data_IF_151906306627
#
_entry.id   IF_151906306627
#
_cell.length_a   1.000
_cell.length_b   1.000
_cell.length_c   1.000
_cell.angle_alpha   90.00
_cell.angle_beta   90.00
_cell.angle_gamma   90.00
#
_symmetry.space_group_name_H-M   'P 1'
#
loop_
_entity.id
_entity.type
_entity.pdbx_description
1 polymer ?
#
# COMPACT_ATOMS: atom_id res chain seq x y z
N UNK A 1 8.26 -30.11 21.10
CA UNK A 1 8.17 -29.12 20.26
C UNK A 1 8.61 -29.10 18.26
N UNK A 2 9.43 -29.89 18.58
CA UNK A 2 9.61 -29.70 17.17
C UNK A 2 8.97 -30.34 15.99
N UNK A 3 8.35 -31.41 16.19
CA UNK A 3 7.45 -32.20 15.44
C UNK A 3 6.06 -30.94 15.32
N UNK A 4 5.91 -30.33 15.99
CA UNK A 4 4.91 -29.34 15.73
C UNK A 4 5.10 -27.83 15.14
N UNK A 5 6.33 -27.88 15.19
CA UNK A 5 7.06 -26.46 14.46
C UNK A 5 7.10 -27.21 12.76
N UNK A 6 7.34 -28.28 12.62
CA UNK A 6 7.56 -29.13 11.40
C UNK A 6 6.69 -29.22 10.75
N UNK A 7 5.39 -29.34 11.32
CA UNK A 7 4.25 -29.24 10.97
C UNK A 7 3.78 -27.94 10.08
N UNK A 8 3.60 -27.33 11.45
CA UNK A 8 3.28 -25.70 10.65
C UNK A 8 3.66 -25.08 9.37
N UNK A 9 5.34 -25.28 9.28
CA UNK A 9 5.66 -25.50 8.47
C UNK A 9 6.20 -25.98 7.07
N UNK A 10 5.39 -27.20 7.10
CA UNK A 10 4.99 -28.29 6.11
C UNK A 10 3.45 -27.42 5.98
N UNK A 11 2.39 -27.16 6.22
CA UNK A 11 1.52 -26.48 6.00
C UNK A 11 1.44 -25.24 5.48
N UNK A 12 2.42 -24.58 5.74
CA UNK A 12 2.66 -22.88 5.27
C UNK A 12 3.56 -23.04 3.86
N UNK A 13 4.80 -24.22 3.60
CA UNK A 13 4.78 -24.95 2.22
C UNK A 13 3.95 -25.14 1.32
N UNK A 14 2.87 -26.00 1.79
CA UNK A 14 1.90 -26.56 0.81
C UNK A 14 1.08 -25.80 0.70
N UNK A 15 0.82 -24.37 1.55
CA UNK A 15 0.06 -23.27 1.23
C UNK A 15 1.14 -22.45 -0.32
N UNK A 16 1.92 -22.38 -0.16
CA UNK A 16 3.21 -21.53 -1.15
C UNK A 16 3.24 -22.23 -2.19
N UNK A 17 2.89 -23.84 -1.74
CA UNK A 17 2.76 -24.23 -3.42
C UNK A 17 1.74 -24.77 -4.11
N UNK A 18 0.73 -23.97 -3.75
CA UNK A 18 -1.04 -24.01 -4.59
C UNK A 18 -1.88 -25.15 -3.75
N UNK A 19 -1.21 -25.77 -3.11
CA UNK A 19 -1.63 -27.70 -2.42
C UNK A 19 -3.26 -26.68 -1.66
N UNK A 20 -4.27 -26.89 -1.94
CA UNK A 20 -5.51 -26.98 -1.44
C UNK A 20 -6.26 -28.35 -0.86
N UNK A 21 -5.00 -29.23 -0.21
CA UNK A 21 -5.75 -30.17 0.74
C UNK A 21 -4.42 -30.56 1.37
N UNK A 22 -4.40 -31.77 1.97
CA UNK A 22 -3.45 -32.74 2.54
C UNK A 22 -2.77 -32.02 3.72
N UNK A 23 -3.52 -30.87 4.33
CA UNK A 23 -2.79 -30.19 5.57
C UNK A 23 -3.19 -30.75 6.60
N UNK A 24 -2.12 -31.11 7.56
CA UNK A 24 -1.77 -31.61 8.61
C UNK A 24 -2.98 -30.77 9.94
N UNK A 25 -3.21 -31.55 10.17
CA UNK A 25 -3.83 -31.45 11.86
C UNK A 25 -4.82 -29.20 11.86
N UNK A 26 -5.55 -29.07 11.04
CA UNK A 26 -6.44 -28.30 10.13
C UNK A 26 -7.55 -28.40 10.41
N UNK A 27 -8.80 -27.51 11.34
CA UNK A 27 -10.06 -27.82 10.70
C UNK A 27 -10.67 -26.73 10.03
N UNK A 28 -9.83 -25.89 9.55
CA UNK A 28 -9.90 -25.15 8.25
C UNK A 28 -8.77 -24.98 7.08
N UNK A 29 -8.79 -25.68 6.02
CA UNK A 29 -7.72 -25.36 5.24
C UNK A 29 -7.39 -24.10 4.81
N UNK A 30 -6.24 -23.76 4.71
CA UNK A 30 -6.02 -21.92 4.10
C UNK A 30 -6.21 -21.69 2.62
N UNK A 31 -6.43 -21.04 2.55
CA UNK A 31 -6.26 -20.36 0.86
C UNK A 31 -4.89 -20.08 0.33
N UNK A 32 -4.82 -20.83 -0.83
CA UNK A 32 -3.74 -21.67 -1.33
C UNK A 32 -2.87 -20.10 -2.25
N UNK A 33 -1.86 -20.43 -2.50
CA UNK A 33 -1.04 -19.03 -3.22
C UNK A 33 -1.41 -19.66 -4.72
N UNK A 34 -2.26 -18.98 -4.96
CA UNK A 34 -2.62 -18.55 -6.61
C UNK A 34 -1.37 -18.25 -7.32
N UNK A 35 -0.58 -18.96 -7.88
CA UNK A 35 0.45 -18.81 -8.33
C UNK A 35 0.25 -17.75 -10.11
N UNK A 36 -0.96 -18.53 -11.11
CA UNK A 36 -1.09 -18.13 -11.87
C UNK A 36 -1.60 -16.59 -11.45
N UNK A 37 -2.23 -16.19 -11.10
CA UNK A 37 -2.83 -15.22 -11.57
C UNK A 37 -2.07 -14.12 -10.09
N UNK A 38 -0.57 -14.22 -9.69
CA UNK A 38 -0.09 -13.28 -8.81
C UNK A 38 0.52 -12.60 -9.77
N UNK A 39 0.57 -11.26 -9.76
CA UNK A 39 1.34 -10.20 -10.53
C UNK A 39 2.54 -9.74 -10.80
N UNK A 40 3.19 -10.63 -9.94
CA UNK A 40 5.22 -10.86 -9.52
C UNK A 40 5.37 -12.30 -9.15
N UNK A 41 5.99 -13.04 -10.21
CA UNK A 41 6.25 -14.38 -10.23
C UNK A 41 7.35 -14.51 -9.46
N UNK A 42 8.00 -13.41 -8.92
CA UNK A 42 9.31 -13.13 -8.13
C UNK A 42 8.96 -14.06 -6.90
N UNK A 43 7.78 -13.10 -6.12
CA UNK A 43 7.21 -13.03 -5.33
C UNK A 43 6.89 -14.58 -5.02
N UNK A 44 6.37 -15.40 -6.25
CA UNK A 44 5.61 -16.49 -6.10
C UNK A 44 7.15 -17.33 -5.65
N UNK A 45 8.07 -17.23 -6.18
CA UNK A 45 9.58 -18.42 -6.51
C UNK A 45 9.96 -18.29 -4.88
N UNK A 46 10.17 -16.40 -4.42
CA UNK A 46 10.55 -16.52 -3.07
C UNK A 46 9.97 -16.75 -2.20
N UNK A 47 8.55 -17.18 -2.06
CA UNK A 47 7.75 -17.37 -0.79
C UNK A 47 8.24 -18.84 -1.33
N UNK A 48 8.04 -19.88 -2.29
CA UNK A 48 8.69 -21.38 -2.39
C UNK A 48 9.63 -21.84 -1.97
N UNK A 49 11.26 -20.74 -1.71
CA UNK A 49 11.83 -20.79 -1.57
C UNK A 49 12.48 -20.42 0.28
N UNK A 50 11.40 -19.54 0.48
CA UNK A 50 11.99 -19.05 2.10
C UNK A 50 11.02 -20.19 2.63
N UNK A 51 9.98 -21.14 2.44
CA UNK A 51 9.09 -22.21 3.15
C UNK A 51 9.78 -23.21 3.02
N UNK A 52 10.65 -23.64 1.66
CA UNK A 52 11.85 -25.06 1.11
C UNK A 52 12.91 -24.89 2.52
N UNK A 53 13.71 -23.60 2.34
CA UNK A 53 14.76 -23.20 3.18
C UNK A 53 14.41 -23.53 4.64
N UNK A 54 13.01 -23.02 5.37
CA UNK A 54 12.90 -23.06 6.89
C UNK A 54 12.55 -24.59 6.83
N UNK A 55 11.91 -25.38 6.02
CA UNK A 55 11.58 -26.82 6.04
C UNK A 55 13.32 -27.31 6.18
N UNK A 56 14.04 -26.93 5.68
CA UNK A 56 14.91 -27.88 5.67
C UNK A 56 16.25 -27.47 6.93
N UNK A 57 16.21 -26.15 6.77
CA UNK A 57 17.01 -25.88 8.24
C UNK A 57 16.63 -25.98 9.60
N UNK A 58 14.77 -26.27 9.38
CA UNK A 58 14.32 -26.67 10.80
C UNK A 58 14.21 -28.07 11.21
N UNK A 59 14.04 -28.89 10.14
CA UNK A 59 15.23 -30.78 10.28
C UNK A 59 16.41 -30.69 10.49
N UNK A 60 17.06 -29.81 10.39
CA UNK A 60 18.63 -30.27 10.52
C UNK A 60 18.80 -29.55 11.73
N UNK A 61 18.44 -28.17 12.06
CA UNK A 61 18.66 -27.70 13.44
C UNK A 61 17.77 -27.28 14.89
N UNK A 62 16.32 -27.41 14.19
CA UNK A 62 15.28 -27.22 14.77
C UNK A 62 15.28 -25.72 14.58
N UNK A 63 14.04 -25.42 15.96
CA UNK A 63 13.56 -23.59 16.05
C UNK A 63 13.97 -23.31 17.16
N UNK A 64 14.86 -21.87 17.24
CA UNK A 64 14.72 -21.28 18.64
C UNK A 64 14.07 -20.58 18.95
N UNK A 65 13.13 -20.16 17.96
CA UNK A 65 11.84 -18.93 18.52
C UNK A 65 10.35 -20.10 17.66
N UNK A 66 9.27 -19.72 18.30
CA UNK A 66 7.89 -20.49 18.20
C UNK A 66 7.45 -19.08 16.72
N UNK A 67 7.59 -18.33 16.85
CA UNK A 67 7.18 -17.24 15.95
C UNK A 67 8.19 -16.11 16.05
N UNK A 68 8.62 -15.45 15.19
CA UNK A 68 9.33 -14.65 15.19
C UNK A 68 9.26 -12.99 14.13
N UNK A 69 7.86 -13.27 13.64
CA UNK A 69 7.21 -11.96 12.86
C UNK A 69 5.82 -11.89 13.45
N UNK A 70 5.47 -11.33 13.41
CA UNK A 70 3.76 -10.63 13.64
C UNK A 70 3.04 -9.30 12.54
N UNK A 71 1.88 -9.70 12.38
CA UNK A 71 1.35 -8.96 11.94
C UNK A 71 0.52 -7.91 12.82
N UNK A 72 1.18 -6.80 13.06
CA UNK A 72 0.50 -6.15 14.17
C UNK A 72 -0.56 -4.46 13.16
N UNK A 73 -0.97 -4.15 14.23
CA UNK A 73 -2.02 -2.84 13.26
C UNK A 73 -0.73 -1.92 13.65
N UNK A 74 -0.13 -1.17 12.59
CA UNK A 74 1.15 -0.76 12.76
C UNK A 74 0.62 0.89 12.93
N UNK A 75 0.02 1.50 13.42
CA UNK A 75 -0.58 3.07 13.63
C UNK A 75 1.08 3.79 13.10
N UNK A 76 1.37 4.74 14.14
CA UNK A 76 2.58 5.62 14.16
C UNK A 76 3.80 5.15 13.52
N UNK A 77 4.40 4.26 12.91
CA UNK A 77 5.17 3.69 12.84
C UNK A 77 4.95 3.04 11.25
N UNK A 78 3.92 2.56 11.22
CA UNK A 78 3.49 2.29 9.65
C UNK A 78 3.43 4.27 8.54
N UNK A 79 3.18 5.17 9.71
CA UNK A 79 2.91 6.36 9.05
C UNK A 79 4.46 6.95 8.57
N UNK A 80 5.17 6.10 9.26
CA UNK A 80 6.84 6.67 9.36
C UNK A 80 7.91 6.02 8.10
N UNK A 81 7.03 4.50 8.40
CA UNK A 81 7.62 4.01 7.38
C UNK A 81 6.45 3.74 5.87
N UNK A 82 6.26 5.11 5.37
CA UNK A 82 5.42 5.41 4.26
C UNK A 82 3.98 4.56 3.70
N UNK A 83 3.83 3.42 4.92
CA UNK A 83 2.53 2.07 4.49
C UNK A 83 1.62 3.31 4.57
N UNK A 84 0.55 2.67 3.51
CA UNK A 84 -0.67 3.27 3.01
C UNK A 84 -2.08 2.70 4.14
N UNK A 85 -1.73 1.26 4.71
CA UNK A 85 -2.46 1.15 5.80
C UNK A 85 -1.63 0.38 7.06
N UNK A 86 -2.42 0.00 8.13
CA UNK A 86 -1.85 0.25 9.22
C UNK A 86 -2.65 -1.54 9.32
N UNK A 87 -0.99 -2.68 9.10
CA UNK A 87 -1.20 -3.76 8.82
C UNK A 87 -1.74 -4.38 7.68
N UNK A 88 -2.81 -5.31 7.76
CA UNK A 88 -3.45 -6.40 6.37
C UNK A 88 -5.28 -5.80 6.35
N UNK A 89 -5.16 -4.42 6.81
CA UNK A 89 -6.75 -3.75 6.62
C UNK A 89 -6.33 -3.10 5.05
N UNK A 90 -7.82 -2.96 4.69
CA UNK A 90 -8.13 -2.25 3.64
C UNK A 90 -7.99 -0.78 4.25
N UNK A 91 -7.57 -0.04 2.89
CA UNK A 91 -7.83 1.44 3.28
C UNK A 91 -8.70 2.17 3.54
N UNK A 92 -9.20 2.50 4.56
CA UNK A 92 -10.53 2.93 5.15
C UNK A 92 -10.90 4.31 3.90
N UNK A 93 -9.95 5.05 3.30
CA UNK A 93 -10.09 6.14 2.49
C UNK A 93 -8.78 5.93 1.46
N UNK A 94 -9.28 6.23 0.23
CA UNK A 94 -8.23 6.06 -0.95
C UNK A 94 -7.52 7.83 -0.56
N UNK A 95 -8.12 8.90 -0.23
CA UNK A 95 -7.81 9.96 -0.05
C UNK A 95 -7.73 10.52 1.51
N UNK A 96 -6.53 10.57 2.00
CA UNK A 96 -6.42 11.39 3.54
C UNK A 96 -6.04 12.18 3.68
N UNK A 97 -6.30 12.90 5.11
CA UNK A 97 -5.55 14.30 5.09
C UNK A 97 -4.93 13.59 6.28
N UNK A 98 -3.47 14.10 6.45
CA UNK A 98 -2.46 14.24 7.27
C UNK A 98 -2.02 15.51 7.98
N UNK A 99 -2.46 16.25 9.29
CA UNK A 99 -2.01 17.10 9.94
C UNK A 99 -0.71 17.43 10.18
N UNK A 100 -0.20 18.35 9.65
CA UNK A 100 1.21 18.90 10.33
C UNK A 100 1.61 19.05 11.41
N UNK A 101 2.85 18.73 11.94
CA UNK A 101 3.01 19.56 13.11
C UNK A 101 3.08 21.12 13.58
N UNK A 102 3.79 21.29 12.54
CA UNK A 102 3.63 23.14 12.30
C UNK A 102 2.29 23.81 11.73
N UNK A 103 1.41 22.77 11.56
CA UNK A 103 -0.32 23.21 11.41
C UNK A 103 -0.07 23.15 9.33
N UNK A 104 -1.64 23.37 9.09
CA UNK A 104 -1.81 22.88 7.91
C UNK A 104 -1.77 21.67 7.60
N UNK A 105 -3.11 20.90 6.45
CA UNK A 105 -3.46 19.35 5.86
C UNK A 105 -2.22 19.32 4.64
N UNK A 106 -1.97 18.16 5.23
CA UNK A 106 -1.02 17.01 3.59
C UNK A 106 -1.89 16.16 3.10
N UNK A 107 -2.32 16.70 1.73
CA UNK A 107 -3.34 15.11 1.19
C UNK A 107 -2.05 14.34 0.93
N UNK A 108 -2.63 13.08 1.06
CA UNK A 108 -1.89 11.92 0.69
C UNK A 108 -3.21 10.91 -0.17
N UNK A 109 -2.72 10.58 -1.37
CA UNK A 109 -3.45 9.22 -2.04
C UNK A 109 -2.90 8.05 -1.78
N UNK A 110 -3.49 7.29 -1.29
CA UNK A 110 -3.10 5.71 -1.62
C UNK A 110 -2.39 5.44 -2.74
N UNK A 111 -0.66 4.93 -2.76
CA UNK A 111 0.36 4.85 -3.78
C UNK A 111 -0.54 3.80 -4.63
N UNK A 112 -1.20 2.69 -4.34
CA UNK A 112 -1.67 1.80 -5.40
C UNK A 112 -3.04 2.04 -5.93
N UNK A 113 -3.06 3.49 -5.69
CA UNK A 113 -3.88 3.97 -7.00
C UNK A 113 -3.47 4.72 -8.71
N UNK A 114 -2.77 4.78 -8.64
CA UNK A 114 -2.54 4.79 -10.12
C UNK A 114 -2.20 3.58 -10.32
N UNK A 115 -1.53 2.49 -10.58
CA UNK A 115 -1.46 1.25 -11.06
C UNK A 115 -3.12 1.04 -10.93
N UNK A 116 -3.91 0.69 -10.02
CA UNK A 116 -5.39 0.67 -9.97
C UNK A 116 -5.68 1.36 -11.15
N UNK A 117 -5.66 2.87 -11.49
CA UNK A 117 -5.82 2.98 -12.96
C UNK A 117 -5.57 2.66 -14.09
N UNK A 118 -4.53 2.33 -14.43
CA UNK A 118 -3.43 2.05 -15.41
C UNK A 118 -4.53 0.16 -15.65
N UNK A 119 -4.54 -0.45 -14.54
CA UNK A 119 -5.40 -1.82 -15.02
C UNK A 119 -6.95 -1.73 -15.41
N UNK A 120 -7.46 -0.25 -14.84
CA UNK A 120 -8.48 -0.17 -15.33
C UNK A 120 -8.67 0.34 -16.61
N UNK A 121 -7.45 0.68 -17.08
CA UNK A 121 -7.31 0.98 -19.13
C UNK A 121 -7.35 2.46 -18.98
N UNK A 122 -6.97 3.20 -17.93
CA UNK A 122 -7.15 4.51 -18.24
C UNK A 122 -5.26 5.30 -18.94
N UNK A 123 -5.06 5.99 -18.96
CA UNK A 123 -3.91 6.33 -20.25
C UNK A 123 -3.14 6.73 -18.73
N UNK A 124 -1.84 7.08 -18.85
CA UNK A 124 -0.67 7.31 -18.09
C UNK A 124 -1.15 9.02 -17.53
N UNK A 125 -1.63 9.60 -18.66
CA UNK A 125 -2.12 11.42 -18.77
C UNK A 125 -3.20 11.38 -17.54
N UNK A 126 -4.55 10.40 -18.32
CA UNK A 126 -5.30 10.75 -17.39
C UNK A 126 -5.27 10.43 -16.14
N UNK A 127 -4.69 9.06 -15.87
CA UNK A 127 -3.92 8.27 -13.83
C UNK A 127 -3.76 10.00 -12.92
N UNK A 128 -2.56 10.78 -14.03
CA UNK A 128 -1.66 11.96 -13.27
C UNK A 128 -2.85 12.62 -12.92
N UNK A 129 -3.52 12.81 -14.08
CA UNK A 129 -4.74 13.76 -13.51
C UNK A 129 -5.69 13.92 -12.74
N UNK A 130 -6.35 12.34 -12.56
CA UNK A 130 -7.05 12.08 -11.44
C UNK A 130 -6.50 11.90 -10.66
N UNK A 131 -5.34 11.69 -10.22
CA UNK A 131 -4.44 11.92 -8.81
C UNK A 131 -4.30 13.34 -8.63
N UNK A 132 -4.02 13.99 -9.36
CA UNK A 132 -3.86 15.67 -9.18
C UNK A 132 -5.37 16.36 -8.79
N UNK A 133 -6.11 15.78 -9.33
CA UNK A 133 -7.63 16.57 -9.17
C UNK A 133 -7.47 15.93 -7.26
N UNK A 134 -7.04 14.75 -7.26
CA UNK A 134 -7.53 13.91 -5.77
C UNK A 134 -6.93 15.02 -4.61
N UNK A 135 -5.29 15.19 -5.00
CA UNK A 135 -4.50 15.55 -3.91
C UNK A 135 -4.37 16.76 -3.98
N UNK A 136 -5.51 18.12 -5.02
CA UNK A 136 -4.75 19.38 -5.44
C UNK A 136 -3.28 19.53 -6.28
N UNK A 137 -3.81 20.70 -6.83
CA UNK A 137 -2.38 21.09 -8.08
C UNK A 137 -1.52 21.86 -6.99
N UNK A 138 -1.52 22.51 -5.38
CA UNK A 138 -1.16 22.86 -5.25
C UNK A 138 -0.93 24.65 -5.68
N UNK A 139 -1.87 24.75 -7.01
CA UNK A 139 -1.40 26.31 -7.66
C UNK A 139 -2.60 26.49 -8.55
N UNK A 140 -3.19 27.67 -8.43
CA UNK A 140 -4.05 28.28 -9.37
C UNK A 140 -4.20 28.36 -10.88
N UNK A 141 -2.83 28.02 -11.21
CA UNK A 141 -2.07 28.45 -12.64
C UNK A 141 -2.95 27.59 -13.94
N UNK A 142 -3.10 26.28 -13.46
CA UNK A 142 -4.08 25.44 -14.22
C UNK A 142 -5.24 25.04 -13.69
N UNK A 143 -5.80 25.22 -12.89
CA UNK A 143 -7.14 24.97 -12.43
C UNK A 143 -8.50 24.96 -12.87
N UNK A 144 -8.96 23.81 -13.51
CA UNK A 144 -10.66 24.17 -14.16
C UNK A 144 -11.23 24.91 -13.54
N UNK A 145 -11.77 25.99 -14.48
CA UNK A 145 -12.71 27.21 -13.92
C UNK A 145 -12.05 28.83 -12.85
N UNK A 146 -11.40 28.07 -11.99
CA UNK A 146 -10.40 29.32 -11.62
C UNK A 146 -8.96 29.35 -11.34
N UNK A 147 -8.86 30.03 -12.07
CA UNK A 147 -7.34 30.23 -12.08
C UNK A 147 -6.70 31.64 -12.61
N UNK A 148 -5.11 32.07 -12.29
CA UNK A 148 -4.87 33.48 -12.34
C UNK A 148 -5.18 34.01 -13.36
N UNK A 149 -5.90 33.25 -15.12
CA UNK A 149 -6.63 34.13 -15.72
C UNK A 149 -7.53 34.50 -15.47
N UNK A 150 -8.67 34.23 -14.99
CA UNK A 150 -10.11 34.23 -14.55
C UNK A 150 -9.78 35.26 -13.53
N UNK A 151 -9.19 35.29 -12.55
CA UNK A 151 -9.04 35.95 -11.50
C UNK A 151 -8.43 37.41 -11.83
N UNK A 152 -7.87 37.28 -12.88
CA UNK A 152 -7.04 38.48 -13.88
C UNK A 152 -8.30 39.44 -14.67
N UNK A 153 -9.10 38.35 -14.91
CA UNK A 153 -10.42 38.91 -15.52
C UNK A 153 -11.61 39.49 -15.20
N UNK A 154 -11.25 39.20 -13.32
CA UNK A 154 -12.16 39.46 -12.37
C UNK A 154 -11.57 40.50 -11.74
N UNK A 155 -10.42 41.05 -11.94
CA UNK A 155 -10.13 42.85 -11.52
C UNK A 155 -9.02 42.10 -10.10
N UNK A 156 -8.56 40.75 -9.86
CA UNK A 156 -7.67 40.68 -9.21
C UNK A 156 -5.75 40.90 -9.82
N UNK A 157 -5.27 41.88 -9.11
CA UNK A 157 -4.22 41.93 -9.27
C UNK A 157 -3.22 41.29 -9.03
N UNK A 158 -1.29 41.29 -9.44
CA UNK A 158 -0.42 40.70 -8.50
C UNK A 158 -0.62 40.44 -7.00
N UNK A 159 -0.68 41.32 -6.43
CA UNK A 159 -0.42 41.22 -5.01
C UNK A 159 -1.85 40.43 -4.49
N UNK A 160 -3.01 39.94 -5.09
CA UNK A 160 -3.65 39.54 -4.55
C UNK A 160 -3.41 37.97 -4.96
N UNK A 161 -3.57 37.74 -6.39
CA UNK A 161 -2.58 35.81 -6.75
C UNK A 161 -1.44 35.49 -5.89
N UNK A 162 -0.73 36.82 -5.66
CA UNK A 162 0.36 36.44 -4.70
C UNK A 162 0.10 35.88 -3.49
N UNK A 163 -0.64 36.71 -2.63
CA UNK A 163 -1.15 36.24 -1.62
C UNK A 163 -2.22 34.72 -1.68
N UNK A 164 -2.72 34.44 -2.71
CA UNK A 164 -3.97 33.20 -2.88
C UNK A 164 -2.60 32.13 -3.15
N UNK A 165 -1.42 32.34 -3.89
CA UNK A 165 -0.58 31.28 -3.84
C UNK A 165 -0.06 30.94 -2.66
N UNK A 166 0.62 31.87 -1.85
CA UNK A 166 0.78 31.27 -0.49
C UNK A 166 0.37 31.13 0.35
N UNK A 167 -1.06 31.40 0.39
CA UNK A 167 -2.45 30.33 1.19
C UNK A 167 -2.22 29.22 0.67
N UNK A 168 -2.26 29.10 -0.56
CA UNK A 168 -3.00 27.31 -1.15
C UNK A 168 -1.92 25.97 -0.41
N UNK A 169 -0.73 26.30 0.29
CA UNK A 169 -0.10 25.34 1.29
C UNK A 169 -0.64 24.89 2.36
N UNK A 170 -1.76 25.59 2.86
CA UNK A 170 -2.15 25.87 3.82
C UNK A 170 -3.99 25.68 4.17
N UNK A 171 -3.99 25.10 2.73
CA UNK A 171 -5.62 25.35 2.83
C UNK A 171 -6.40 23.51 2.69
#
# INVERSE_FOLDING_TARGET
NADHMLRVIRNHRAAAYGKTEGYEALNVNPVALDAANCPDQTLVTLAKSAWDEALSLGQAHGFRNAQTTVIAPTGTIGLVMDCDTTGIEPDFALVKFKKLAGGGYFKIINQSVPAALEKLGYSTAQAAEMVAYAVGHGSIGNCPGINSTALIGHGFGPRELAKIDAALPSA
#
